data_IF_782431140511
#
_entry.id   IF_782431140511
#
_cell.length_a   1.000
_cell.length_b   1.000
_cell.length_c   1.000
_cell.angle_alpha   90.00
_cell.angle_beta   90.00
_cell.angle_gamma   90.00
#
_symmetry.space_group_name_H-M   'P 1'
#
loop_
_entity.id
_entity.type
_entity.pdbx_description
1 polymer ?
#
# COMPACT_ATOMS: atom_id res chain seq x y z
N UNK A 1 32.95 1.59 17.97
CA UNK A 1 33.07 2.70 17.65
C UNK A 1 31.59 3.24 17.11
N UNK A 2 30.98 4.18 17.41
CA UNK A 2 29.65 5.06 17.08
C UNK A 2 29.18 4.52 16.37
N UNK A 3 29.04 2.95 15.66
CA UNK A 3 28.20 1.99 14.38
C UNK A 3 27.56 1.32 15.23
N UNK A 4 27.97 0.55 16.17
CA UNK A 4 26.92 -0.29 17.13
C UNK A 4 26.41 0.33 17.89
N UNK A 5 25.69 1.81 18.02
CA UNK A 5 24.96 2.06 18.98
C UNK A 5 24.01 2.83 18.24
N UNK A 6 23.98 2.98 17.11
CA UNK A 6 23.14 3.65 16.10
C UNK A 6 21.89 2.11 16.00
N UNK A 7 21.95 0.47 16.34
CA UNK A 7 21.33 -0.74 16.24
C UNK A 7 19.94 -0.34 17.65
N UNK A 8 19.82 0.72 18.33
CA UNK A 8 18.70 0.93 19.34
C UNK A 8 17.65 1.00 18.55
N UNK A 9 16.81 -0.21 17.90
CA UNK A 9 15.70 -0.09 17.59
C UNK A 9 15.03 0.78 16.31
N UNK A 10 15.90 1.07 15.37
CA UNK A 10 14.54 2.16 14.73
C UNK A 10 14.05 1.36 13.78
N UNK A 11 12.39 1.25 14.20
CA UNK A 11 11.64 0.73 13.91
C UNK A 11 11.11 0.96 12.50
N UNK A 12 12.05 0.14 12.09
CA UNK A 12 11.18 0.01 10.26
C UNK A 12 9.81 0.94 10.16
N UNK A 13 9.46 1.73 10.34
CA UNK A 13 7.91 1.51 10.34
C UNK A 13 7.79 1.68 8.30
N UNK A 14 6.98 0.88 7.69
CA UNK A 14 6.83 1.35 6.43
C UNK A 14 5.76 2.13 6.08
N UNK A 15 5.79 3.10 5.72
CA UNK A 15 4.62 3.83 5.57
C UNK A 15 3.36 3.52 4.69
N UNK A 16 1.87 3.46 5.35
CA UNK A 16 0.81 3.06 4.73
C UNK A 16 0.16 4.24 3.91
N UNK A 17 -0.33 3.53 2.77
CA UNK A 17 -0.55 4.84 1.86
C UNK A 17 -2.07 4.22 1.30
N UNK A 18 -3.52 5.43 2.01
CA UNK A 18 -4.67 4.88 1.47
C UNK A 18 -4.83 5.56 0.52
N UNK A 19 -5.31 4.75 -0.59
CA UNK A 19 -6.16 5.59 -1.90
C UNK A 19 -7.52 5.29 -1.55
N UNK A 20 -8.34 5.79 -2.21
CA UNK A 20 -9.75 5.84 -2.30
C UNK A 20 -10.37 6.42 -3.81
N UNK A 21 -11.14 5.47 -4.35
CA UNK A 21 -11.46 5.69 -5.65
C UNK A 21 -13.20 5.87 -5.31
N UNK A 22 -13.54 6.48 -6.50
CA UNK A 22 -15.51 6.74 -6.10
C UNK A 22 -16.06 5.56 -6.54
N UNK A 23 -15.57 4.19 -7.18
CA UNK A 23 -16.02 2.57 -7.70
C UNK A 23 -14.97 2.16 -7.52
N UNK A 24 -15.38 0.41 -6.88
CA UNK A 24 -14.13 -0.44 -6.60
C UNK A 24 -13.60 -1.19 -8.39
N UNK A 25 -14.29 -0.75 -9.24
CA UNK A 25 -13.60 -1.09 -10.90
C UNK A 25 -12.53 -0.15 -11.03
N UNK A 26 -12.53 1.13 -10.71
CA UNK A 26 -11.69 2.32 -10.82
C UNK A 26 -10.59 1.88 -9.79
N UNK A 27 -11.01 1.66 -8.42
CA UNK A 27 -9.79 0.86 -7.15
C UNK A 27 -8.79 -0.14 -8.00
N UNK A 28 -9.60 -0.85 -8.60
CA UNK A 28 -9.30 -2.16 -9.04
C UNK A 28 -8.02 -2.21 -10.16
N UNK A 29 -8.32 -1.56 -11.30
CA UNK A 29 -7.66 -0.86 -12.37
C UNK A 29 -6.34 -0.01 -12.04
N UNK A 30 -6.51 1.17 -10.98
CA UNK A 30 -5.37 1.51 -10.45
C UNK A 30 -4.71 0.48 -9.58
N UNK A 31 -4.61 0.02 -9.11
CA UNK A 31 -4.31 -0.97 -8.20
C UNK A 31 -3.28 -1.74 -9.13
N UNK A 32 -4.18 -2.58 -10.21
CA UNK A 32 -3.21 -3.12 -10.76
C UNK A 32 -2.18 -2.49 -12.16
N UNK A 33 -2.44 -1.42 -12.30
CA UNK A 33 -1.46 -0.81 -13.61
C UNK A 33 -0.50 -0.49 -12.50
N UNK A 34 -0.70 0.19 -11.39
CA UNK A 34 0.40 0.72 -10.68
C UNK A 34 1.60 -0.70 -9.87
N UNK A 35 0.75 -1.40 -9.82
CA UNK A 35 1.59 -2.73 -9.32
C UNK A 35 2.37 -3.78 -10.15
N UNK A 36 1.82 -2.79 -11.45
CA UNK A 36 2.17 -4.01 -12.56
C UNK A 36 1.57 -5.67 -12.48
N UNK A 37 0.08 -5.77 -11.85
CA UNK A 37 -0.27 -6.66 -11.78
C UNK A 37 -0.17 -8.14 -10.89
N UNK A 38 0.54 -7.17 -9.91
CA UNK A 38 1.54 -7.80 -8.41
C UNK A 38 0.23 -7.45 -7.51
N UNK A 39 -0.24 -6.66 -7.72
CA UNK A 39 -1.64 -6.61 -6.60
C UNK A 39 -2.34 -7.51 -5.81
N UNK A 40 -2.27 -7.50 -4.64
CA UNK A 40 -2.93 -8.29 -3.71
C UNK A 40 -4.39 -8.01 -3.42
N UNK A 41 -5.21 -8.79 -3.52
CA UNK A 41 -6.70 -8.42 -3.32
C UNK A 41 -7.26 -9.82 -2.18
N UNK A 42 -7.85 -8.54 -0.89
CA UNK A 42 -8.36 -8.93 0.05
C UNK A 42 -9.87 -8.53 0.02
N UNK A 43 -10.52 -8.99 1.44
CA UNK A 43 -12.01 -8.34 1.19
C UNK A 43 -11.87 -7.17 2.37
N UNK A 44 -13.06 -6.60 2.12
CA UNK A 44 -13.18 -5.37 3.81
C UNK A 44 -14.54 -5.78 4.07
N UNK A 45 -15.14 -5.01 4.66
CA UNK A 45 -16.48 -4.96 5.48
C UNK A 45 -17.58 -5.05 4.12
N UNK A 46 -17.38 -4.19 3.48
CA UNK A 46 -17.90 -3.69 2.66
C UNK A 46 -18.27 -4.85 1.32
N UNK A 47 -19.10 -5.67 1.13
CA UNK A 47 -19.04 -6.88 0.10
C UNK A 47 -18.58 -5.83 -1.73
N UNK A 48 -18.51 -4.90 -1.52
CA UNK A 48 -18.84 -4.18 -3.35
C UNK A 48 -17.38 -3.66 -3.21
N UNK A 49 -16.41 -2.83 -2.03
CA UNK A 49 -15.48 -2.24 -1.95
C UNK A 49 -14.35 -3.11 -1.42
N UNK A 50 -13.87 -3.71 -2.44
CA UNK A 50 -12.26 -4.80 -1.99
C UNK A 50 -11.26 -3.90 -1.82
N UNK A 51 -10.19 -4.51 -1.05
CA UNK A 51 -9.18 -3.68 -0.67
C UNK A 51 -7.62 -4.37 -1.72
N UNK A 52 -7.40 -3.43 -2.15
CA UNK A 52 -6.20 -4.23 -3.42
C UNK A 52 -4.89 -3.31 -2.69
N UNK A 53 -3.61 -4.27 -1.75
CA UNK A 53 -2.54 -4.07 -1.46
C UNK A 53 -1.25 -4.49 -2.65
N UNK A 54 -0.31 -3.24 -2.52
CA UNK A 54 1.18 -3.51 -3.12
C UNK A 54 1.81 -2.84 -2.27
N UNK A 55 3.27 -3.09 -2.98
CA UNK A 55 4.76 -2.41 -2.40
C UNK A 55 4.67 -1.54 -3.24
N UNK A 56 5.15 -0.30 -2.86
CA UNK A 56 5.33 0.67 -4.52
C UNK A 56 6.47 2.13 -4.10
N UNK A 57 7.06 2.76 -4.77
CA UNK A 57 8.16 3.99 -4.64
C UNK A 57 7.08 4.77 -4.49
N UNK A 58 7.07 5.79 -3.54
CA UNK A 58 6.36 6.97 -3.41
C UNK A 58 7.28 7.92 -3.17
N UNK A 59 7.47 8.92 -3.52
CA UNK A 59 8.58 10.26 -3.45
C UNK A 59 9.80 9.91 -2.89
N UNK A 60 10.98 8.95 -3.81
CA UNK A 60 11.90 7.79 -3.12
C UNK A 60 11.49 7.76 -1.70
N UNK A 61 10.54 7.08 -1.66
CA UNK A 61 10.11 6.64 -0.33
C UNK A 61 9.30 5.34 -0.62
N UNK A 62 10.33 3.75 0.38
CA UNK A 62 9.16 2.43 -0.02
C UNK A 62 8.01 2.80 1.24
N UNK A 63 6.57 2.49 0.44
CA UNK A 63 5.42 2.53 1.12
C UNK A 63 4.86 1.38 0.60
N UNK A 64 3.88 0.86 1.32
CA UNK A 64 2.38 -0.18 1.36
C UNK A 64 1.39 0.40 1.12
N UNK A 65 0.67 0.10 -0.59
CA UNK A 65 -0.17 1.19 -1.11
C UNK A 65 -1.45 0.07 -0.70
N UNK A 66 -2.74 0.88 -0.50
CA UNK A 66 -4.03 0.28 0.04
C UNK A 66 -4.83 0.99 -0.94
N UNK A 67 -5.61 0.48 -1.62
CA UNK A 67 -6.52 0.59 -2.79
C UNK A 67 -7.73 0.24 -2.30
N UNK A 68 -9.10 1.21 -1.99
CA UNK A 68 -10.43 0.88 -1.78
C UNK A 68 -11.25 1.97 -2.36
N UNK A 69 -12.32 1.63 -2.67
CA UNK A 69 -13.70 2.86 -3.02
C UNK A 69 -14.83 2.90 -1.53
N UNK A 70 -15.44 4.17 -2.13
CA UNK A 70 -16.86 3.99 -1.23
C UNK A 70 -18.02 3.61 -2.30
#
# INVERSE_FOLDING_TARGET
DLMRLTSVLFKVVMHRVLNVAEKNDAAKSLARLLSKNSASMREGFSRFNKIYEFNYQLLNQPVQMFFTSV
#
